data_IF_759502868545
#
_entry.id   IF_759502868545
#
_cell.length_a   1.000
_cell.length_b   1.000
_cell.length_c   1.000
_cell.angle_alpha   90.00
_cell.angle_beta   90.00
_cell.angle_gamma   90.00
#
_symmetry.space_group_name_H-M   'P 1'
#
loop_
_entity.id
_entity.type
_entity.pdbx_description
1 polymer ?
#
# COMPACT_ATOMS: atom_id res chain seq x y z
N UNK A 1 -3.41 33.69 9.95
CA UNK A 1 -3.49 32.31 10.40
C UNK A 1 -4.26 31.52 9.93
N UNK A 2 -4.13 30.73 8.81
CA UNK A 2 -5.00 29.76 8.40
C UNK A 2 -6.10 28.98 9.17
N UNK A 3 -6.86 29.14 9.22
CA UNK A 3 -8.33 28.07 10.13
C UNK A 3 -8.40 27.04 9.79
N UNK A 4 -7.29 26.08 10.10
CA UNK A 4 -7.66 24.92 9.92
C UNK A 4 -8.89 24.54 10.36
N UNK A 5 -10.02 23.74 9.21
CA UNK A 5 -11.17 23.33 9.32
C UNK A 5 -11.22 21.97 9.28
N UNK A 6 -11.61 21.65 10.54
CA UNK A 6 -11.54 19.76 10.87
C UNK A 6 -12.69 18.96 10.18
N UNK A 7 -12.66 18.24 9.04
CA UNK A 7 -13.78 17.98 8.73
C UNK A 7 -14.68 16.96 9.26
N UNK A 8 -15.71 16.88 8.86
CA UNK A 8 -16.93 16.30 9.77
C UNK A 8 -16.27 14.94 9.13
N UNK A 9 -16.72 13.99 10.25
CA UNK A 9 -16.79 12.23 10.02
C UNK A 9 -17.51 11.85 9.21
N UNK A 10 -18.38 12.51 8.77
CA UNK A 10 -19.16 12.28 7.43
C UNK A 10 -18.28 12.30 6.18
N UNK A 11 -17.65 13.46 6.10
CA UNK A 11 -17.03 13.94 5.05
C UNK A 11 -16.05 13.19 4.98
N UNK A 12 -15.12 13.03 5.76
CA UNK A 12 -14.01 12.06 5.87
C UNK A 12 -14.20 10.63 5.25
N UNK A 13 -15.60 9.63 5.34
CA UNK A 13 -16.14 8.74 5.13
C UNK A 13 -16.40 8.74 3.50
N UNK A 14 -16.92 9.91 3.12
CA UNK A 14 -16.97 9.92 1.98
C UNK A 14 -16.01 10.27 1.01
N UNK A 15 -14.89 10.71 1.57
CA UNK A 15 -13.39 10.96 0.88
C UNK A 15 -13.05 9.33 0.99
N UNK A 16 -13.00 8.69 2.02
CA UNK A 16 -12.46 7.35 1.50
C UNK A 16 -13.35 6.62 0.21
N UNK A 17 -14.58 6.59 0.58
CA UNK A 17 -15.30 5.77 -0.29
C UNK A 17 -14.84 6.29 -2.02
N UNK A 18 -14.44 7.89 -2.28
CA UNK A 18 -14.24 8.35 -3.27
C UNK A 18 -13.07 7.35 -3.86
N UNK A 19 -11.82 7.64 -2.60
CA UNK A 19 -10.50 6.90 -2.84
C UNK A 19 -10.74 6.12 -3.56
N UNK A 20 -11.61 5.33 -2.43
CA UNK A 20 -11.63 3.66 -2.92
C UNK A 20 -12.06 3.23 -4.24
N UNK A 21 -13.15 4.00 -4.80
CA UNK A 21 -13.13 4.07 -6.27
C UNK A 21 -12.90 4.42 -7.33
N UNK A 22 -11.26 5.05 -6.78
CA UNK A 22 -10.19 5.59 -7.52
C UNK A 22 -9.66 3.90 -7.80
N UNK A 23 -9.53 3.80 -6.58
CA UNK A 23 -8.26 2.47 -6.90
C UNK A 23 -9.25 0.85 -7.63
N UNK A 24 -10.15 1.26 -7.37
CA UNK A 24 -10.99 -0.18 -8.06
C UNK A 24 -11.01 0.27 -9.43
N UNK A 25 -11.18 1.44 -10.00
CA UNK A 25 -11.24 1.40 -11.26
C UNK A 25 -9.95 1.76 -11.94
N UNK A 26 -9.11 2.24 -11.22
CA UNK A 26 -7.76 2.00 -11.69
C UNK A 26 -7.61 0.61 -11.87
N UNK A 27 -7.49 -0.66 -10.97
CA UNK A 27 -6.66 -1.97 -10.84
C UNK A 27 -7.41 -2.59 -11.86
N UNK A 28 -9.12 -2.12 -12.05
CA UNK A 28 -9.91 -2.90 -13.46
C UNK A 28 -9.62 -2.34 -14.66
N UNK A 29 -9.16 -1.27 -14.35
CA UNK A 29 -8.69 -0.66 -15.79
C UNK A 29 -6.89 -1.45 -16.22
N UNK A 30 -6.42 -1.57 -15.42
CA UNK A 30 -4.89 -2.11 -15.41
C UNK A 30 -4.71 -3.64 -15.82
N UNK A 31 -5.69 -4.04 -15.12
CA UNK A 31 -5.83 -5.67 -15.22
C UNK A 31 -6.70 -6.03 -16.64
N UNK A 32 -7.42 -5.12 -16.98
CA UNK A 32 -8.25 -5.40 -18.64
C UNK A 32 -7.31 -5.08 -19.65
N UNK A 33 -6.33 -3.78 -19.57
CA UNK A 33 -5.47 -3.47 -20.97
C UNK A 33 -4.36 -3.88 -20.66
N UNK A 34 -3.58 -3.99 -19.92
CA UNK A 34 -2.34 -4.20 -19.57
C UNK A 34 -1.77 -3.14 -19.11
N UNK A 35 -1.96 -1.99 -19.67
CA UNK A 35 -1.20 -0.48 -19.30
C UNK A 35 -0.86 -0.24 -17.82
N UNK A 36 0.80 -0.14 -18.13
CA UNK A 36 0.64 0.46 -16.33
C UNK A 36 0.58 1.63 -15.93
N UNK A 37 0.06 3.24 -17.08
CA UNK A 37 -0.75 3.91 -16.64
C UNK A 37 -1.57 4.00 -15.71
N UNK A 38 -2.59 3.22 -15.60
CA UNK A 38 -3.80 2.81 -14.92
C UNK A 38 -3.29 2.92 -13.63
N UNK A 39 -2.30 2.39 -12.97
CA UNK A 39 -1.63 2.25 -11.82
C UNK A 39 -1.07 3.54 -10.99
N UNK A 40 -1.14 4.33 -11.68
CA UNK A 40 -0.88 6.16 -11.75
C UNK A 40 -1.98 6.66 -10.90
N UNK A 41 -3.02 6.68 -10.78
CA UNK A 41 -3.96 7.17 -9.70
C UNK A 41 -4.19 6.15 -8.65
N UNK A 42 -3.52 4.46 -8.85
CA UNK A 42 -4.21 3.61 -7.69
C UNK A 42 -2.94 4.22 -6.62
N UNK A 43 -1.38 4.47 -7.16
CA UNK A 43 -0.40 4.75 -6.02
C UNK A 43 -0.68 6.01 -5.41
N UNK A 44 -1.49 6.85 -6.15
CA UNK A 44 -1.76 8.21 -5.77
C UNK A 44 -2.65 7.88 -4.46
N UNK A 45 -3.35 7.10 -4.59
CA UNK A 45 -4.35 7.08 -3.24
C UNK A 45 -3.75 6.08 -2.22
N UNK A 46 -3.18 5.19 -2.80
CA UNK A 46 -2.67 4.60 -2.24
C UNK A 46 -1.53 5.04 -1.09
N UNK A 47 -0.99 6.51 -1.68
CA UNK A 47 -0.08 6.81 -1.16
C UNK A 47 -1.18 7.61 0.10
N UNK A 48 -1.95 8.89 -0.32
CA UNK A 48 -2.84 9.23 0.19
C UNK A 48 -3.57 8.84 2.00
N UNK A 49 -3.61 7.51 1.38
CA UNK A 49 -4.95 6.65 2.13
C UNK A 49 -3.85 6.08 3.61
N UNK A 50 -2.46 5.77 3.13
CA UNK A 50 -2.02 5.06 4.04
C UNK A 50 -0.19 5.74 4.46
N UNK A 51 -0.02 6.65 3.84
CA UNK A 51 0.91 7.70 3.96
C UNK A 51 0.84 9.07 3.50
N UNK A 52 1.63 9.92 4.61
CA UNK A 52 1.11 11.09 4.75
C UNK A 52 2.60 12.07 5.48
N UNK A 53 3.16 13.06 4.47
CA UNK A 53 4.05 14.00 5.45
C UNK A 53 3.30 14.83 6.36
N UNK A 54 3.71 14.41 7.62
CA UNK A 54 3.10 14.97 8.72
C UNK A 54 1.56 15.14 9.04
N UNK A 55 1.12 14.43 8.99
CA UNK A 55 -0.55 13.69 9.47
C UNK A 55 -0.87 12.78 9.47
N UNK A 56 -1.52 11.98 10.08
CA UNK A 56 -2.04 10.80 9.81
C UNK A 56 -2.56 10.25 8.44
N UNK A 57 -2.49 9.55 8.13
CA UNK A 57 -3.16 9.26 6.78
C UNK A 57 -4.52 9.07 6.71
N UNK A 58 -5.77 9.01 6.07
CA UNK A 58 -7.13 9.05 6.02
C UNK A 58 -7.76 8.01 6.53
N UNK A 59 -7.04 6.57 6.05
CA UNK A 59 -7.52 5.41 6.23
C UNK A 59 -6.98 5.00 8.04
N UNK A 60 -5.80 5.57 8.16
CA UNK A 60 -5.33 5.14 9.47
C UNK A 60 -5.69 5.83 10.70
N UNK A 61 -6.39 6.82 10.74
CA UNK A 61 -6.90 7.96 11.06
C UNK A 61 -8.45 7.85 11.12
N UNK A 62 -9.48 7.24 10.54
CA UNK A 62 -10.66 6.94 10.81
C UNK A 62 -10.72 5.41 10.90
N UNK A 63 -9.57 4.52 10.89
CA UNK A 63 -9.48 3.24 11.40
C UNK A 63 -9.21 3.25 13.23
N UNK A 64 -8.55 4.25 13.52
CA UNK A 64 -8.42 4.47 14.93
C UNK A 64 -9.37 5.34 15.54
N UNK A 65 -9.94 6.26 14.80
CA UNK A 65 -11.09 6.61 15.52
C UNK A 65 -12.21 5.55 16.01
N UNK A 66 -12.53 5.27 14.38
CA UNK A 66 -13.63 4.29 14.80
C UNK A 66 -13.64 2.53 15.55
N UNK A 67 -11.98 2.70 16.18
CA UNK A 67 -11.54 1.25 16.50
C UNK A 67 -11.59 -0.06 16.07
N UNK A 68 -11.39 0.44 14.71
CA UNK A 68 -11.26 -0.58 13.49
C UNK A 68 -9.51 -1.49 13.05
N UNK A 69 -9.80 -2.56 13.18
CA UNK A 69 -8.56 -2.92 13.02
C UNK A 69 -8.15 -3.18 11.31
N UNK A 70 -7.05 -2.39 10.93
CA UNK A 70 -6.64 -2.81 9.69
C UNK A 70 -5.91 -3.89 9.53
N UNK A 71 -6.48 -4.93 10.00
CA UNK A 71 -5.39 -5.98 9.62
C UNK A 71 -5.58 -7.21 8.57
N UNK A 72 -4.57 -7.64 7.65
CA UNK A 72 -4.59 -8.67 6.88
C UNK A 72 -3.66 -9.60 6.54
N UNK A 73 -2.97 -10.77 5.94
CA UNK A 73 -1.99 -11.62 5.38
C UNK A 73 -1.26 -11.25 4.87
N UNK A 74 0.07 -11.59 5.35
CA UNK A 74 1.53 -11.16 4.77
C UNK A 74 2.88 -12.07 4.91
N UNK A 75 3.28 -12.36 4.50
CA UNK A 75 4.62 -13.07 5.04
C UNK A 75 5.19 -12.34 6.14
N UNK A 76 6.35 -13.15 6.50
CA UNK A 76 7.03 -12.80 7.62
C UNK A 76 7.77 -11.08 7.68
N UNK A 77 7.29 -10.42 8.55
CA UNK A 77 7.89 -8.77 8.73
C UNK A 77 9.33 -8.81 8.88
N UNK A 78 9.89 -10.05 9.49
CA UNK A 78 11.19 -9.98 9.27
C UNK A 78 12.45 -10.91 8.53
N UNK A 79 11.33 -11.45 7.38
CA UNK A 79 12.19 -12.32 6.24
C UNK A 79 13.36 -11.89 5.75
N UNK A 80 13.21 -10.42 5.50
CA UNK A 80 14.41 -9.50 4.76
C UNK A 80 15.80 -9.06 5.81
N UNK A 81 15.33 -9.13 7.28
CA UNK A 81 16.11 -9.09 8.50
C UNK A 81 16.86 -10.29 9.08
N UNK A 82 16.28 -11.71 8.58
CA UNK A 82 16.83 -13.04 8.80
C UNK A 82 18.67 -12.68 8.38
N UNK A 83 19.00 -13.24 8.81
CA UNK A 83 20.57 -13.16 8.50
C UNK A 83 20.94 -14.21 7.51
N UNK A 84 20.00 -15.44 8.07
CA UNK A 84 19.96 -16.63 7.10
C UNK A 84 19.86 -16.33 5.59
N UNK A 85 18.55 -15.58 5.90
CA UNK A 85 17.89 -14.73 4.11
C UNK A 85 19.04 -14.30 3.64
N UNK A 86 19.76 -13.28 4.86
CA UNK A 86 20.97 -12.24 3.52
C UNK A 86 21.65 -13.04 3.42
N UNK A 87 21.81 -14.63 3.66
CA UNK A 87 23.34 -15.31 3.34
C UNK A 87 22.73 -15.78 1.56
N UNK A 88 21.64 -16.30 1.45
CA UNK A 88 20.90 -16.95 0.72
C UNK A 88 20.65 -15.92 -0.50
N UNK A 89 20.07 -14.87 -0.30
CA UNK A 89 19.09 -13.58 -1.44
C UNK A 89 20.77 -12.25 -1.36
N UNK A 90 21.50 -12.38 -0.82
CA UNK A 90 22.97 -11.21 -1.11
C UNK A 90 22.46 -10.13 -0.85
N UNK A 91 23.19 -9.43 -0.68
CA UNK A 91 23.56 -7.78 0.03
C UNK A 91 22.36 -7.08 -0.76
N UNK A 92 21.70 -7.22 -1.75
CA UNK A 92 20.26 -6.93 -2.34
C UNK A 92 19.24 -7.56 -2.50
N UNK A 93 18.16 -7.74 -1.85
CA UNK A 93 16.73 -8.60 -1.80
C UNK A 93 15.97 -7.42 -1.58
N UNK A 94 15.01 -8.21 -2.27
CA UNK A 94 13.51 -7.42 -2.37
C UNK A 94 12.58 -8.22 -1.92
N UNK A 95 11.45 -7.72 -1.02
CA UNK A 95 10.21 -8.63 -0.40
C UNK A 95 9.18 -7.95 -1.53
N UNK A 96 9.13 -8.02 -2.66
CA UNK A 96 7.83 -8.25 -3.63
C UNK A 96 6.83 -9.19 -2.66
N UNK A 97 6.09 -8.88 -2.07
CA UNK A 97 5.23 -10.04 -1.03
C UNK A 97 4.01 -9.69 -2.18
N UNK A 98 4.19 -9.36 -3.25
CA UNK A 98 2.76 -9.47 -4.14
C UNK A 98 1.78 -10.66 -4.16
N UNK A 99 2.11 -11.77 -4.42
CA UNK A 99 1.13 -13.36 -4.30
C UNK A 99 1.10 -13.40 -2.60
N UNK A 100 1.81 -12.83 -1.62
CA UNK A 100 1.58 -13.19 -0.24
C UNK A 100 1.10 -12.35 0.60
N UNK A 101 0.20 -10.89 -0.19
CA UNK A 101 -0.64 -10.07 0.42
C UNK A 101 -1.78 -10.41 -0.06
N UNK A 102 -2.59 -10.27 1.25
CA UNK A 102 -4.40 -11.15 1.05
C UNK A 102 -5.02 -10.55 2.22
N UNK A 103 -6.53 -10.20 1.84
CA UNK A 103 -7.56 -10.08 2.94
C UNK A 103 -7.29 -11.49 3.71
N UNK A 104 -7.48 -12.60 3.31
CA UNK A 104 -7.65 -14.02 3.18
C UNK A 104 -6.12 -15.08 3.52
N UNK A 105 -5.76 -15.55 4.55
CA UNK A 105 -4.84 -16.21 4.70
C UNK A 105 -5.02 -17.63 3.18
N UNK A 106 -3.63 -17.08 2.62
CA UNK A 106 -3.83 -17.98 1.39
C UNK A 106 -2.65 -19.13 1.19
N UNK A 107 -3.43 -20.11 1.05
CA UNK A 107 -1.49 -21.29 0.60
C UNK A 107 -0.41 -20.84 0.19
N UNK A 108 0.61 -20.81 0.44
CA UNK A 108 1.24 -21.87 1.47
C UNK A 108 1.40 -20.87 2.94
N UNK A 109 1.55 -21.71 3.54
CA UNK A 109 0.93 -21.41 5.11
C UNK A 109 1.98 -20.98 5.67
N UNK A 110 2.64 -19.51 5.09
CA UNK A 110 3.81 -18.72 5.69
C UNK A 110 3.31 -17.27 5.63
N UNK A 111 2.20 -17.67 4.95
CA UNK A 111 1.11 -16.05 5.71
C UNK A 111 0.70 -16.05 7.55
N UNK A 112 0.81 -14.69 7.67
CA UNK A 112 0.56 -14.81 9.02
C UNK A 112 -0.54 -13.18 8.99
N UNK A 113 -0.59 -13.23 10.16
CA UNK A 113 -1.65 -11.80 10.29
C UNK A 113 -1.08 -10.41 10.67
N UNK A 114 -0.98 -9.69 10.14
CA UNK A 114 -0.55 -8.15 10.41
C UNK A 114 -1.47 -7.31 10.06
N UNK A 115 -0.96 -5.72 10.96
CA UNK A 115 -1.76 -4.86 10.82
C UNK A 115 -0.65 -3.84 9.48
N UNK A 116 -1.71 -2.86 9.04
CA UNK A 116 -1.39 -2.01 8.76
C UNK A 116 0.30 -1.26 8.88
N UNK A 117 -0.27 -0.99 10.09
CA UNK A 117 0.65 0.05 10.42
C UNK A 117 2.16 -0.79 10.82
N UNK A 118 2.00 -2.24 11.34
CA UNK A 118 3.25 -2.59 10.96
C UNK A 118 3.85 -2.93 9.99
N UNK A 119 3.37 -3.04 8.52
CA UNK A 119 3.36 -3.71 7.45
C UNK A 119 4.26 -2.53 7.24
N UNK A 120 3.62 -1.07 6.92
CA UNK A 120 4.48 -0.04 6.62
C UNK A 120 5.26 0.21 7.45
N UNK A 121 5.72 0.17 8.56
CA UNK A 121 6.76 0.11 9.49
C UNK A 121 8.25 -0.94 9.20
N UNK A 122 7.86 -1.84 8.51
CA UNK A 122 8.64 -3.19 8.24
C UNK A 122 9.71 -3.11 6.96
N UNK A 123 10.65 -3.89 7.03
CA UNK A 123 11.79 -3.43 5.97
C UNK A 123 10.68 -4.20 4.42
N UNK A 124 10.79 -3.59 3.81
CA UNK A 124 10.29 -4.13 2.19
C UNK A 124 11.48 -4.56 1.28
N UNK A 125 12.29 -3.45 1.11
CA UNK A 125 13.69 -3.51 0.40
C UNK A 125 14.65 -3.52 0.90
N UNK A 126 15.68 -4.16 0.96
CA UNK A 126 17.25 -4.30 1.10
C UNK A 126 18.04 -3.79 0.03
N UNK A 127 18.46 -2.80 -0.09
CA UNK A 127 19.65 -2.30 -1.02
C UNK A 127 20.94 -2.01 -0.61
N UNK A 128 21.74 -2.90 -0.58
CA UNK A 128 23.03 -3.27 0.35
C UNK A 128 22.95 -3.21 1.30
N UNK A 129 23.42 -1.51 2.51
CA UNK A 129 22.78 -1.69 3.95
C UNK A 129 21.95 -1.04 3.77
N UNK A 130 21.08 -0.62 2.55
CA UNK A 130 19.52 0.03 2.92
C UNK A 130 18.52 -0.54 2.73
N UNK A 131 17.72 -0.09 3.91
CA UNK A 131 16.37 -1.01 4.62
C UNK A 131 15.45 0.36 4.01
N UNK A 132 14.92 -0.32 3.36
CA UNK A 132 13.41 0.66 2.56
C UNK A 132 12.53 0.15 3.16
N UNK A 133 11.33 0.73 4.27
CA UNK A 133 9.97 0.31 4.90
C UNK A 133 8.63 0.34 3.93
N UNK A 134 8.14 -0.25 3.93
CA UNK A 134 6.31 -0.16 3.13
C UNK A 134 5.90 1.19 3.20
N UNK A 135 6.14 2.53 4.07
CA UNK A 135 5.83 3.17 4.12
C UNK A 135 6.76 4.32 2.69
N UNK A 136 8.57 3.98 2.92
CA UNK A 136 9.31 5.02 1.97
C UNK A 136 9.11 4.43 0.85
N UNK A 137 9.05 2.83 0.58
CA UNK A 137 8.72 2.27 -0.39
C UNK A 137 7.86 2.85 -1.32
N UNK A 138 6.02 2.93 -1.08
CA UNK A 138 5.12 3.72 -1.41
C UNK A 138 5.20 5.09 -1.48
N UNK A 139 6.20 5.99 -0.65
CA UNK A 139 6.16 7.43 -1.05
C UNK A 139 7.45 7.49 -2.29
N UNK A 140 8.35 6.66 -2.33
CA UNK A 140 9.51 6.75 -3.13
C UNK A 140 8.70 6.20 -5.14
N UNK A 141 7.43 5.23 -4.89
CA UNK A 141 6.92 4.88 -6.05
C UNK A 141 5.90 6.01 -6.65
N UNK A 142 4.99 6.87 -5.32
CA UNK A 142 4.56 7.95 -5.76
C UNK A 142 5.00 8.80 -6.15
N UNK A 143 5.97 8.97 -5.77
CA UNK A 143 7.11 10.55 -6.38
C UNK A 143 7.79 10.32 -8.04
N UNK A 144 7.96 8.93 -8.08
CA UNK A 144 8.11 8.68 -9.37
C UNK A 144 7.12 8.45 -9.98
N UNK A 145 6.61 7.80 -10.30
CA UNK A 145 5.75 7.26 -11.10
C UNK A 145 4.13 8.13 -10.87
N UNK A 146 3.73 8.80 -10.21
CA UNK A 146 2.97 10.09 -9.72
C UNK A 146 3.04 11.65 -10.45
N UNK A 147 4.57 11.84 -11.41
CA UNK A 147 4.63 12.80 -11.75
C UNK A 147 4.63 14.13 -11.41
N UNK A 148 4.22 14.12 -10.21
CA UNK A 148 3.65 15.50 -9.53
C UNK A 148 5.08 16.15 -8.86
N UNK A 149 6.13 15.21 -8.50
CA UNK A 149 7.81 15.67 -8.11
C UNK A 149 8.21 14.45 -8.30
N UNK A 150 9.26 14.98 -9.34
CA UNK A 150 10.31 13.87 -10.03
C UNK A 150 11.26 14.19 -8.86
N UNK A 151 11.26 12.96 -8.06
CA UNK A 151 12.61 12.75 -6.91
C UNK A 151 13.64 11.58 -7.96
N UNK A 152 15.03 12.37 -7.89
CA UNK A 152 15.92 11.68 -8.69
C UNK A 152 16.10 10.56 -7.45
N UNK A 153 16.02 10.68 -6.37
CA UNK A 153 16.57 9.94 -5.26
C UNK A 153 15.80 8.40 -5.47
N UNK A 154 16.15 7.56 -6.32
CA UNK A 154 15.65 5.78 -5.97
C UNK A 154 17.11 5.63 -5.89
N UNK A 155 17.19 4.48 -5.32
CA UNK A 155 18.66 3.92 -5.53
C UNK A 155 18.46 3.13 -6.70
N UNK A 156 19.82 3.28 -7.19
CA UNK A 156 20.07 2.56 -8.64
C UNK A 156 19.62 1.45 -8.76
N UNK A 157 19.72 0.16 -8.24
CA UNK A 157 19.33 -0.76 -7.65
C UNK A 157 17.66 -1.66 -7.76
N UNK A 158 17.07 -0.47 -7.20
CA UNK A 158 15.50 -0.15 -7.54
C UNK A 158 15.37 0.16 -8.52
N UNK A 159 16.01 1.01 -8.99
CA UNK A 159 15.63 1.68 -10.21
C UNK A 159 15.94 0.73 -11.79
N UNK A 160 16.96 0.03 -11.21
CA UNK A 160 17.58 -1.27 -12.21
C UNK A 160 16.43 -2.74 -12.53
N UNK A 161 15.40 -2.65 -11.22
CA UNK A 161 14.41 -3.83 -10.53
C UNK A 161 12.83 -3.30 -11.22
N UNK A 162 13.04 -1.99 -12.04
CA UNK A 162 12.07 -1.38 -12.69
C UNK A 162 11.51 -2.59 -13.66
N UNK A 163 12.37 -2.71 -14.47
CA UNK A 163 12.25 -3.88 -15.80
C UNK A 163 12.23 -4.99 -15.73
N UNK A 164 12.07 -5.55 -14.41
CA UNK A 164 11.99 -7.05 -14.04
C UNK A 164 10.21 -7.59 -13.95
N UNK A 165 10.29 -7.82 -15.05
CA UNK A 165 8.94 -8.59 -15.14
C UNK A 165 8.27 -9.78 -15.31
N UNK A 166 7.47 -10.11 -14.63
CA UNK A 166 7.31 -11.61 -13.76
C UNK A 166 5.71 -11.66 -14.81
N UNK A 167 6.11 -12.73 -15.81
CA UNK A 167 4.72 -12.43 -16.90
C UNK A 167 4.50 -11.49 -17.52
N UNK A 168 5.12 -10.17 -17.90
CA UNK A 168 5.00 -9.12 -18.66
C UNK A 168 4.42 -7.73 -17.86
N UNK A 169 3.85 -8.13 -16.62
CA UNK A 169 4.37 -7.17 -15.48
C UNK A 169 5.02 -6.92 -14.57
N UNK A 170 5.34 -5.83 -13.92
CA UNK A 170 6.60 -5.45 -13.24
C UNK A 170 6.27 -6.38 -11.50
N UNK A 171 6.94 -6.30 -11.29
CA UNK A 171 6.99 -7.27 -9.23
C UNK A 171 6.11 -6.01 -8.61
N UNK A 172 6.97 -4.89 -8.88
CA UNK A 172 6.20 -4.31 -8.40
C UNK A 172 4.83 -3.31 -8.02
N UNK A 173 4.24 -4.01 -9.58
CA UNK A 173 2.87 -3.39 -10.25
C UNK A 173 2.08 -4.48 -9.01
N UNK A 174 2.71 -5.92 -9.15
CA UNK A 174 1.84 -7.07 -9.07
C UNK A 174 1.80 -6.39 -6.88
N UNK A 175 2.69 -5.72 -6.98
CA UNK A 175 2.63 -5.60 -5.23
C UNK A 175 1.31 -4.93 -5.20
N UNK A 176 1.57 -3.58 -5.62
CA UNK A 176 0.62 -2.42 -5.29
C UNK A 176 -0.33 -2.84 -5.88
N UNK A 177 -0.87 -3.74 -6.48
CA UNK A 177 -2.23 -4.50 -6.83
C UNK A 177 -2.90 -4.90 -5.97
N UNK A 178 -1.92 -5.55 -5.68
CA UNK A 178 -2.68 -6.62 -4.01
C UNK A 178 -2.60 -5.74 -2.49
N UNK A 179 -1.72 -4.84 -2.43
CA UNK A 179 -2.20 -3.91 -1.22
C UNK A 179 -3.28 -3.19 -1.53
N UNK A 180 -3.54 -2.47 -3.20
CA UNK A 180 -4.88 -1.98 -3.62
C UNK A 180 -5.81 -2.86 -3.38
N UNK A 181 -6.09 -4.35 -3.42
CA UNK A 181 -7.13 -4.85 -3.36
C UNK A 181 -6.94 -5.41 -1.62
N UNK A 182 -6.28 -5.24 -0.84
CA UNK A 182 -5.69 -5.17 0.39
C UNK A 182 -6.75 -3.97 1.17
N UNK A 183 -6.50 -2.82 0.52
CA UNK A 183 -7.07 -1.43 0.71
C UNK A 183 -8.74 -1.18 0.65
N UNK A 184 -8.65 -1.57 -0.91
CA UNK A 184 -9.91 -1.88 -0.74
C UNK A 184 -11.35 -2.71 -0.39
N UNK A 185 -10.68 -4.09 0.32
CA UNK A 185 -10.94 -4.99 1.35
C UNK A 185 -11.38 -4.10 2.10
N UNK A 186 -10.38 -4.04 3.26
CA UNK A 186 -10.36 -3.02 4.85
C UNK A 186 -11.17 -1.61 4.38
N UNK A 187 -11.14 -1.29 3.47
CA UNK A 187 -12.14 0.05 3.23
C UNK A 187 -13.25 0.33 2.98
N UNK A 188 -13.99 -0.69 2.29
CA UNK A 188 -15.21 -1.29 2.37
C UNK A 188 -15.53 -2.20 3.41
N UNK A 189 -14.98 -3.12 4.29
CA UNK A 189 -15.65 -3.67 5.55
C UNK A 189 -15.63 -2.34 6.29
N UNK A 190 -14.44 -1.16 6.45
CA UNK A 190 -14.90 -0.18 7.81
C UNK A 190 -15.98 1.04 6.99
N UNK A 191 -16.45 0.96 5.87
CA UNK A 191 -17.74 1.88 5.36
C UNK A 191 -18.83 0.87 5.55
N UNK A 192 -18.80 -0.45 5.31
CA UNK A 192 -20.05 -1.51 5.60
C UNK A 192 -20.52 -1.28 7.06
N UNK A 193 -19.35 -1.33 8.17
CA UNK A 193 -19.37 -1.52 9.89
C UNK A 193 -19.78 0.03 10.25
N UNK A 194 -19.62 0.93 9.80
CA UNK A 194 -19.37 2.28 10.18
C UNK A 194 -20.49 4.13 9.40
N UNK A 195 -19.92 3.47 8.07
CA UNK A 195 -20.41 4.51 6.55
C UNK A 195 -21.98 4.13 6.66
N UNK A 196 -22.91 3.22 7.32
CA UNK A 196 -24.39 2.74 7.30
C UNK A 196 -24.72 3.50 8.49
N UNK A 197 -24.91 5.27 8.36
CA UNK A 197 -25.73 6.16 9.25
C UNK A 197 -26.89 6.61 8.76
N UNK A 198 -27.62 6.23 7.42
CA UNK A 198 -29.02 6.95 6.78
C UNK A 198 -30.17 6.83 6.90
N UNK A 199 -30.16 6.10 8.60
CA UNK A 199 -31.91 5.37 9.49
C UNK A 199 -31.68 6.53 10.77
N UNK A 200 -31.89 7.75 10.45
CA UNK A 200 -33.10 8.12 11.51
C UNK A 200 -32.99 9.96 11.23
N UNK A 201 -34.31 10.38 11.78
CA UNK A 201 -35.18 11.64 11.41
C UNK A 201 -35.53 12.61 10.16
#
# INVERSE_FOLDING_TARGET
MKRHVRKSKRQRLEELRQALVVIESGLQSAFQTGEEAHFLPVVGQLRALLVASGQTPLLLDLARELGFPLEFYSIPLDALDNDEMAAILGPSRIQWTGDSLGPHAEPPLLSQKVTMEAWLASTQVVVGQQKISGEELLRMVANKLGGAHYDPTMPPELAAQVPFRLGGVSSMYLTLARLGEVVLYLGRTLLERHGGGSTDH
#
